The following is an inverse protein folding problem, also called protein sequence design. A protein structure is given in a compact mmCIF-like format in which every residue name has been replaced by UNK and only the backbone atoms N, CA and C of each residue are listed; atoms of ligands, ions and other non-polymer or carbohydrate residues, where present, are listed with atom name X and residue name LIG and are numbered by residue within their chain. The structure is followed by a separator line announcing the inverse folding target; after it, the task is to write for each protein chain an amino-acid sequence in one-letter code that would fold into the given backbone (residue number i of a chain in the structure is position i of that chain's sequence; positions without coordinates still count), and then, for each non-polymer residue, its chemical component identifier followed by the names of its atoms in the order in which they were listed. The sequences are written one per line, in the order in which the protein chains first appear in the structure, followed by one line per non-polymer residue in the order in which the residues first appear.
data_IF_122942123807
#
_entry.id   IF_122942123807
#
_cell.length_a   1.000
_cell.length_b   1.000
_cell.length_c   1.000
_cell.angle_alpha   90.00
_cell.angle_beta   90.00
_cell.angle_gamma   90.00
#
_symmetry.space_group_name_H-M   'P 1'
#
loop_
_entity.id
_entity.type
_entity.pdbx_description
1 polymer ?
#
# COMPACT_ATOMS: atom_id res chain seq x y z
N UNK A 1 -2.91 -3.21 -7.09
CA UNK A 1 -4.04 -3.09 -5.95
C UNK A 1 -5.24 -4.35 -5.89
N UNK A 2 -4.65 -5.23 -6.10
CA UNK A 2 -5.92 -6.62 -6.02
C UNK A 2 -5.77 -7.10 -4.55
N UNK A 3 -4.50 -7.49 -4.52
CA UNK A 3 -4.56 -8.12 -2.86
C UNK A 3 -4.98 -7.20 -1.81
N UNK A 4 -4.50 -5.61 -1.64
CA UNK A 4 -4.88 -5.00 -0.54
C UNK A 4 -6.50 -4.70 -1.03
N UNK A 5 -7.25 -5.01 -2.20
CA UNK A 5 -8.70 -5.15 -1.96
C UNK A 5 -9.35 -6.13 -1.34
N UNK A 6 -8.72 -7.20 -1.89
CA UNK A 6 -8.68 -8.29 -0.94
C UNK A 6 -9.09 -8.67 0.50
N UNK A 7 -8.00 -7.99 0.90
CA UNK A 7 -7.68 -7.87 2.56
C UNK A 7 -8.55 -6.74 3.36
N UNK A 8 -8.73 -5.75 2.55
CA UNK A 8 -8.80 -4.55 3.25
C UNK A 8 -10.51 -4.25 2.75
N UNK A 9 -11.37 -4.46 2.05
CA UNK A 9 -12.50 -3.89 1.22
C UNK A 9 -12.91 -2.70 1.15
N UNK A 10 -12.25 -2.17 2.22
CA UNK A 10 -12.92 -0.23 1.89
C UNK A 10 -11.07 0.50 1.47
N UNK A 11 -11.60 1.35 0.93
CA UNK A 11 -10.43 2.06 0.30
C UNK A 11 -9.82 3.10 1.26
N UNK A 12 -10.27 3.33 2.81
CA UNK A 12 -9.90 3.93 3.72
C UNK A 12 -9.02 3.38 4.54
N UNK A 13 -9.32 1.81 4.40
CA UNK A 13 -8.17 0.65 5.26
C UNK A 13 -7.24 0.17 4.24
N UNK A 14 -7.43 0.44 3.02
CA UNK A 14 -6.36 0.19 1.30
C UNK A 14 -5.18 0.83 2.03
N UNK A 15 -5.86 2.62 2.14
CA UNK A 15 -5.09 3.69 1.88
C UNK A 15 -4.09 3.63 3.33
N UNK A 16 -4.34 3.57 4.08
CA UNK A 16 -3.90 3.77 6.19
C UNK A 16 -3.04 2.17 5.67
N UNK A 17 -3.03 0.83 5.50
CA UNK A 17 -2.63 0.39 5.39
C UNK A 17 -1.04 0.32 4.46
N UNK A 18 -1.44 0.91 3.28
CA UNK A 18 -0.37 1.61 2.60
C UNK A 18 0.75 2.78 3.39
N UNK A 19 -0.16 3.36 3.89
CA UNK A 19 0.80 4.83 4.33
C UNK A 19 1.54 3.80 5.48
N UNK A 20 0.90 3.29 6.66
CA UNK A 20 1.47 2.27 7.70
C UNK A 20 2.77 1.78 7.28
N UNK A 21 2.82 0.85 6.05
CA UNK A 21 3.70 0.06 5.30
C UNK A 21 4.80 0.94 4.49
N UNK A 22 4.72 2.07 4.66
CA UNK A 22 5.73 2.91 4.21
C UNK A 22 6.47 4.36 4.82
N UNK A 23 5.43 3.94 5.52
CA UNK A 23 6.29 4.39 7.05
C UNK A 23 7.06 3.98 7.79
N UNK A 24 6.51 2.63 7.80
CA UNK A 24 7.66 1.45 8.52
C UNK A 24 7.38 0.19 7.97
N UNK A 25 8.24 -0.29 6.88
CA UNK A 25 8.19 -1.19 6.25
C UNK A 25 8.26 -2.23 7.10
N UNK A 26 7.45 -3.28 7.55
CA UNK A 26 7.95 -4.83 8.68
C UNK A 26 6.77 -5.41 7.80
N UNK A 27 7.45 -6.28 8.00
CA UNK A 27 6.78 -8.60 7.80
C UNK A 27 5.22 -7.85 7.94
N UNK A 28 4.74 -7.31 9.27
CA UNK A 28 3.54 -7.71 10.06
C UNK A 28 3.01 -6.57 8.89
N UNK A 29 3.13 -5.65 8.18
CA UNK A 29 2.53 -4.63 7.51
C UNK A 29 2.61 -4.66 6.52
N UNK A 30 3.69 -5.29 5.32
CA UNK A 30 3.80 -6.04 4.30
C UNK A 30 2.49 -6.96 3.74
N UNK A 31 1.77 -6.46 2.59
CA UNK A 31 1.08 -7.36 2.05
C UNK A 31 1.64 -8.41 1.02
N UNK A 32 2.83 -8.48 1.54
CA UNK A 32 3.68 -9.64 0.61
C UNK A 32 3.84 -10.92 1.42
N UNK A 33 3.82 -11.89 0.56
CA UNK A 33 4.12 -13.23 1.09
C UNK A 33 6.02 -13.13 1.28
N UNK A 34 5.88 -13.82 2.75
CA UNK A 34 6.85 -13.77 3.28
C UNK A 34 8.43 -14.46 2.38
N UNK A 35 8.06 -15.04 1.09
CA UNK A 35 8.97 -15.62 0.36
C UNK A 35 9.25 -14.50 -0.83
N UNK A 36 8.69 -13.38 -1.24
CA UNK A 36 8.67 -12.15 -1.96
C UNK A 36 9.87 -11.39 -1.03
N UNK A 37 9.97 -11.21 0.33
CA UNK A 37 10.38 -10.27 1.12
C UNK A 37 11.80 -11.04 1.37
N UNK A 38 11.68 -12.39 1.57
CA UNK A 38 12.97 -12.85 1.74
C UNK A 38 14.00 -13.05 0.63
N UNK A 39 13.59 -13.05 -0.69
CA UNK A 39 14.10 -12.51 -1.73
C UNK A 39 14.52 -11.05 -2.26
N UNK A 40 13.69 -10.24 -1.70
CA UNK A 40 13.77 -8.32 -2.79
C UNK A 40 13.97 -8.03 -1.42
N UNK A 41 13.42 -7.92 0.27
CA UNK A 41 13.86 -7.50 1.10
C UNK A 41 12.29 -6.36 1.29
N UNK A 42 12.38 -5.55 2.42
CA UNK A 42 11.50 -4.40 2.08
C UNK A 42 11.96 -3.31 2.01
N UNK A 43 10.83 -2.47 0.84
CA UNK A 43 10.96 -1.15 0.73
C UNK A 43 11.66 -0.22 2.04
N UNK A 44 12.65 0.61 1.31
CA UNK A 44 12.91 1.73 2.41
C UNK A 44 12.10 2.56 2.72
N UNK A 45 12.06 3.08 4.12
CA UNK A 45 11.00 4.14 4.83
C UNK A 45 10.86 5.29 4.09
N UNK A 46 9.87 5.42 3.99
CA UNK A 46 9.56 6.91 3.24
C UNK A 46 9.99 8.35 3.55
N UNK A 47 10.65 9.13 3.31
CA UNK A 47 11.50 10.10 3.57
C UNK A 47 10.21 10.95 2.98
N UNK A 48 9.15 11.17 3.00
CA UNK A 48 7.77 12.24 2.57
C UNK A 48 7.40 12.31 3.94
N UNK A 49 6.82 14.16 3.74
CA UNK A 49 5.94 14.41 5.14
C UNK A 49 4.79 13.36 5.00
N UNK A 50 3.86 13.01 6.21
CA UNK A 50 2.27 12.50 6.23
C UNK A 50 1.89 12.95 5.24
N UNK A 51 1.30 14.50 5.05
CA UNK A 51 0.75 14.87 3.91
C UNK A 51 1.06 14.29 2.36
N UNK A 52 2.17 14.43 2.15
CA UNK A 52 2.98 14.33 0.66
C UNK A 52 2.52 13.05 0.87
N UNK A 53 2.86 12.08 1.49
CA UNK A 53 2.43 10.67 1.53
C UNK A 53 1.25 10.26 1.64
N UNK A 54 0.17 10.71 2.20
CA UNK A 54 -1.52 10.34 1.91
C UNK A 54 -1.73 11.32 0.59
N UNK A 55 -1.51 12.15 -0.08
CA UNK A 55 -1.79 12.41 -1.22
C UNK A 55 -0.78 11.74 -2.54
N UNK A 56 0.22 11.47 -2.79
CA UNK A 56 0.66 10.31 -3.10
C UNK A 56 0.25 9.06 -3.21
N UNK A 57 -0.42 8.72 -2.21
CA UNK A 57 -1.20 7.60 -1.90
C UNK A 57 -2.60 7.55 -2.16
N UNK A 58 -3.39 8.62 -2.23
CA UNK A 58 -4.51 9.09 -3.25
C UNK A 58 -4.41 8.60 -4.42
N UNK A 59 -3.34 9.77 -5.18
CA UNK A 59 -2.79 9.39 -6.63
C UNK A 59 -3.02 8.07 -6.85
N UNK A 60 -2.02 7.40 -6.35
CA UNK A 60 -1.80 5.98 -6.46
C UNK A 60 -3.14 4.93 -6.95
N UNK A 61 -3.94 5.32 -5.29
CA UNK A 61 -5.52 4.79 -5.40
C UNK A 61 -6.32 4.88 -6.75
N UNK A 62 -6.41 5.95 -6.78
CA UNK A 62 -6.90 6.45 -8.09
C UNK A 62 -6.34 5.93 -9.61
N UNK A 63 -5.62 5.38 -9.45
CA UNK A 63 -4.75 5.56 -10.85
C UNK A 63 -5.07 3.89 -11.06
N UNK A 64 -4.87 2.84 -9.94
CA UNK A 64 -4.80 1.64 -9.36
C UNK A 64 -5.70 0.78 -8.84
N UNK A 65 -6.51 1.61 -8.67
CA UNK A 65 -7.83 0.76 -7.94
C UNK A 65 -8.83 0.07 -9.28
N UNK A 66 -9.19 -0.99 -8.65
CA UNK A 66 -10.18 -2.18 -9.38
C UNK A 66 -11.39 -1.43 -9.92
N UNK A 67 -12.12 -0.57 -9.36
CA UNK A 67 -13.26 0.77 -9.65
C UNK A 67 -12.99 0.98 -11.29
N UNK A 68 -11.54 1.35 -11.75
CA UNK A 68 -11.67 1.49 -12.96
C UNK A 68 -11.88 0.74 -13.69
N UNK A 69 -12.02 -0.49 -13.46
CA UNK A 69 -12.20 -1.67 -14.47
C UNK A 69 -14.11 -2.34 -14.09
N UNK A 70 -14.07 -1.97 -13.76
CA UNK A 70 -16.02 -2.33 -13.46
C UNK A 70 -16.75 -1.34 -14.05
N UNK A 71 -17.22 -1.53 -15.17
CA UNK A 71 -18.27 -0.86 -15.97
C UNK A 71 -19.33 -1.29 -15.75
#
# INVERSE_FOLDING_TARGET
MKRYTLKYSSESKIKDAIFRYLKAPTQNRSIMPFGFIQRWGFKDESLLSDNELKNAINIYYENYNLKQYIK
#
